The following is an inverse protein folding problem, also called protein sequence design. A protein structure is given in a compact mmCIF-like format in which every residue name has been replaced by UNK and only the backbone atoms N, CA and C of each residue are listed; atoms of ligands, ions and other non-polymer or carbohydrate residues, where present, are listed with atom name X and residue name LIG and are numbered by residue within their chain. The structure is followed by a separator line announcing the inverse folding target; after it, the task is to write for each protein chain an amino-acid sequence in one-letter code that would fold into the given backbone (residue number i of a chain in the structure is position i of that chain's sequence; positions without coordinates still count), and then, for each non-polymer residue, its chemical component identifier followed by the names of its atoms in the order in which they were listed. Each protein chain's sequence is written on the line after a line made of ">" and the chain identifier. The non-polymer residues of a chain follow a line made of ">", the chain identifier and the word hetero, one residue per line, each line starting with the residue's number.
data_IF_072665085468
#
_entry.id   IF_072665085468
#
_cell.length_a   1.000
_cell.length_b   1.000
_cell.length_c   1.000
_cell.angle_alpha   90.00
_cell.angle_beta   90.00
_cell.angle_gamma   90.00
#
_symmetry.space_group_name_H-M   'P 1'
#
loop_
_entity.id
_entity.type
_entity.pdbx_description
1 polymer ?
#
# COMPACT_ATOMS: atom_id res chain seq x y z
N UNK A 1 -4.64 -30.57 -17.87
CA UNK A 1 -4.72 -29.01 -18.16
C UNK A 1 -3.95 -28.98 -17.03
N UNK A 2 -2.09 -28.35 -18.39
CA UNK A 2 -1.07 -28.16 -17.96
C UNK A 2 -0.43 -27.07 -17.05
N UNK A 3 -0.70 -26.79 -15.56
CA UNK A 3 -0.44 -26.00 -14.99
C UNK A 3 0.68 -24.50 -15.20
N UNK A 4 1.91 -25.25 -16.08
CA UNK A 4 2.69 -24.29 -16.56
C UNK A 4 2.43 -23.99 -18.38
N UNK A 5 2.00 -22.70 -18.47
CA UNK A 5 2.35 -22.35 -20.20
C UNK A 5 3.36 -22.03 -20.21
N UNK A 6 4.00 -23.19 -20.73
CA UNK A 6 5.40 -22.56 -21.35
C UNK A 6 5.85 -21.96 -21.95
N UNK A 7 6.29 -20.58 -21.81
CA UNK A 7 6.70 -19.39 -22.71
C UNK A 7 6.87 -17.98 -22.24
N UNK A 8 5.61 -17.52 -20.79
CA UNK A 8 5.99 -16.85 -20.15
C UNK A 8 6.59 -16.51 -19.23
N UNK A 9 7.70 -15.41 -19.43
CA UNK A 9 8.71 -15.39 -18.74
C UNK A 9 7.72 -14.62 -17.75
N UNK A 10 8.07 -15.22 -16.01
CA UNK A 10 6.86 -15.05 -15.22
C UNK A 10 7.37 -13.13 -14.84
N UNK A 11 8.40 -12.87 -15.21
CA UNK A 11 9.02 -11.65 -15.21
C UNK A 11 8.71 -10.51 -16.61
N UNK A 12 8.39 -10.84 -17.39
CA UNK A 12 7.70 -10.09 -18.70
C UNK A 12 7.05 -9.16 -18.39
N UNK A 13 6.21 -8.98 -17.38
CA UNK A 13 5.99 -7.71 -16.77
C UNK A 13 6.55 -7.62 -15.54
N UNK A 14 7.59 -6.86 -15.64
CA UNK A 14 8.51 -6.30 -14.65
C UNK A 14 7.77 -5.56 -13.76
N UNK A 15 7.53 -6.38 -12.39
CA UNK A 15 6.98 -5.60 -11.02
C UNK A 15 7.09 -4.00 -11.39
N UNK A 16 5.87 -2.97 -11.68
CA UNK A 16 6.07 -1.67 -11.57
C UNK A 16 5.73 -1.47 -10.31
N UNK A 17 7.09 -1.62 -9.22
CA UNK A 17 6.44 -0.74 -8.37
C UNK A 17 6.59 0.45 -8.37
N UNK A 18 5.22 1.31 -7.47
CA UNK A 18 4.82 2.90 -7.00
C UNK A 18 6.23 3.49 -6.41
N UNK A 19 6.35 4.91 -7.32
CA UNK A 19 7.80 5.23 -7.25
C UNK A 19 7.96 5.40 -5.84
N UNK A 20 7.18 5.78 -4.97
CA UNK A 20 6.60 5.42 -3.23
C UNK A 20 7.17 4.35 -2.59
N UNK A 21 7.52 3.48 -3.32
CA UNK A 21 8.27 2.00 -2.78
C UNK A 21 9.36 2.04 -3.26
N UNK A 22 10.02 1.81 -4.29
CA UNK A 22 11.21 2.08 -4.71
C UNK A 22 12.96 3.53 -4.91
N UNK A 23 11.40 4.20 -4.74
CA UNK A 23 12.05 5.76 -4.08
C UNK A 23 12.55 5.76 -2.47
N UNK A 24 11.48 4.96 -1.74
CA UNK A 24 11.80 5.26 -0.26
C UNK A 24 13.00 4.17 0.71
N UNK A 25 13.20 5.40 1.31
CA UNK A 25 14.29 4.63 2.60
C UNK A 25 13.67 4.31 3.59
N UNK A 26 13.43 2.78 3.79
CA UNK A 26 12.48 2.87 5.30
C UNK A 26 13.66 3.16 6.19
N UNK A 27 14.78 2.83 6.45
CA UNK A 27 15.78 2.75 7.53
C UNK A 27 15.64 4.02 8.05
N UNK A 28 15.67 5.15 7.16
CA UNK A 28 15.88 6.34 7.41
C UNK A 28 14.82 6.88 8.15
N UNK A 29 13.69 6.54 7.29
CA UNK A 29 12.05 7.05 7.78
C UNK A 29 12.05 7.04 8.88
N UNK A 30 12.09 5.46 9.20
CA UNK A 30 12.13 4.78 10.76
C UNK A 30 12.97 5.51 11.63
N UNK A 31 14.22 5.62 11.40
CA UNK A 31 14.93 6.78 12.67
C UNK A 31 14.64 8.27 12.55
N UNK A 32 13.83 8.79 11.37
CA UNK A 32 13.68 9.95 11.75
C UNK A 32 11.86 9.70 12.46
N UNK A 33 11.23 9.26 12.15
CA UNK A 33 9.88 9.26 12.67
C UNK A 33 9.61 8.58 13.74
N UNK A 34 10.48 7.41 14.56
CA UNK A 34 10.69 6.88 15.76
C UNK A 34 10.19 8.12 16.83
N UNK A 35 10.57 8.54 17.16
CA UNK A 35 10.33 9.97 18.00
C UNK A 35 9.05 9.95 18.39
N UNK A 36 8.71 10.67 17.31
CA UNK A 36 7.36 11.19 17.28
C UNK A 36 6.26 10.12 17.09
N UNK A 37 6.57 8.91 16.20
CA UNK A 37 5.77 7.25 16.81
C UNK A 37 5.39 6.88 18.03
N UNK A 38 6.70 6.80 18.55
CA UNK A 38 6.74 6.26 20.35
C UNK A 38 5.49 7.64 21.14
N UNK A 39 6.06 8.87 20.87
CA UNK A 39 5.06 10.22 21.69
C UNK A 39 3.85 9.43 21.15
N UNK A 40 3.38 9.56 19.92
CA UNK A 40 1.75 9.18 19.76
C UNK A 40 1.32 8.19 20.39
N UNK A 41 1.68 6.46 20.55
CA UNK A 41 2.12 5.94 21.18
C UNK A 41 1.91 5.81 23.07
N UNK A 42 2.43 6.53 23.69
CA UNK A 42 2.66 6.72 25.01
C UNK A 42 1.92 8.08 25.43
N UNK A 43 1.91 9.29 24.72
CA UNK A 43 0.70 10.19 25.20
C UNK A 43 -0.34 10.85 24.27
N UNK A 44 -0.55 9.86 22.86
CA UNK A 44 -1.71 10.61 21.77
C UNK A 44 -1.32 11.87 21.23
N UNK A 45 0.05 11.74 21.40
CA UNK A 45 0.61 13.19 19.86
C UNK A 45 0.20 12.46 18.68
N UNK A 46 -0.23 14.01 17.96
CA UNK A 46 -0.10 14.05 16.92
C UNK A 46 0.99 13.24 16.05
N UNK A 47 0.07 12.06 14.78
CA UNK A 47 1.48 11.62 14.13
C UNK A 47 0.90 11.17 13.16
N UNK A 48 1.53 11.31 11.79
CA UNK A 48 0.58 11.07 10.33
C UNK A 48 2.09 10.60 9.47
N UNK A 49 1.72 9.10 9.00
CA UNK A 49 3.03 8.30 8.53
C UNK A 49 2.99 8.76 6.88
N UNK A 50 3.94 9.19 6.60
CA UNK A 50 4.32 9.94 5.32
C UNK A 50 4.67 8.54 4.45
N UNK A 51 4.74 7.61 4.63
CA UNK A 51 5.13 6.42 4.21
C UNK A 51 4.76 6.02 2.90
N UNK A 52 3.69 6.42 2.80
CA UNK A 52 2.16 6.19 1.79
C UNK A 52 2.47 6.62 -0.09
N UNK A 53 1.67 6.08 -0.48
CA UNK A 53 1.68 7.01 -1.68
C UNK A 53 1.05 8.54 -1.70
N UNK A 54 1.59 9.47 -2.09
CA UNK A 54 1.38 10.71 -2.14
C UNK A 54 -0.21 11.26 -2.34
N UNK A 55 -1.00 11.88 -0.91
CA UNK A 55 -2.19 12.33 -1.24
C UNK A 55 -2.88 10.62 -1.03
N UNK A 56 -2.34 9.64 -0.85
CA UNK A 56 -3.16 8.46 -0.24
C UNK A 56 -3.90 8.97 1.21
N UNK A 57 -5.62 8.20 1.66
CA UNK A 57 -5.77 8.77 2.48
C UNK A 57 -6.49 7.42 2.94
N UNK A 58 -5.74 6.46 4.21
CA UNK A 58 -6.00 5.12 4.64
C UNK A 58 -7.85 5.61 4.96
N UNK A 59 -8.18 4.70 4.59
CA UNK A 59 -9.63 4.38 4.58
C UNK A 59 -9.73 2.94 5.63
N UNK A 60 -10.91 2.81 6.49
CA UNK A 60 -10.76 1.68 7.28
C UNK A 60 -11.64 0.29 6.15
N UNK A 61 -11.18 -0.93 6.28
CA UNK A 61 -11.91 -1.53 5.47
C UNK A 61 -11.98 -3.14 6.25
N UNK A 62 -12.92 -4.52 6.20
CA UNK A 62 -13.32 -5.09 7.03
C UNK A 62 -12.98 -6.69 5.70
N UNK A 63 -12.79 -7.88 6.21
CA UNK A 63 -12.92 -8.77 5.26
C UNK A 63 -14.42 -8.76 4.54
N UNK A 64 -15.05 -8.65 5.39
CA UNK A 64 -16.68 -8.95 5.24
C UNK A 64 -17.43 -7.80 4.02
N UNK A 65 -16.89 -6.57 4.26
CA UNK A 65 -17.43 -5.41 3.38
C UNK A 65 -16.83 -5.93 1.89
N UNK A 66 -15.23 -5.88 2.09
CA UNK A 66 -14.97 -6.39 0.77
C UNK A 66 -15.14 -7.46 -0.09
N UNK A 67 -15.56 -9.02 0.73
CA UNK A 67 -16.34 -10.19 0.15
C UNK A 67 -17.78 -9.61 -0.34
N UNK A 68 -18.33 -8.43 0.18
CA UNK A 68 -19.73 -8.26 -0.24
C UNK A 68 -20.02 -7.18 -1.40
N UNK A 69 -18.49 -6.50 -1.60
CA UNK A 69 -18.35 -5.99 -2.60
C UNK A 69 -18.03 -6.42 -4.16
N UNK A 70 -17.28 -7.41 -3.53
CA UNK A 70 -16.77 -8.82 -4.42
C UNK A 70 -18.03 -9.38 -5.28
N UNK A 71 -19.17 -9.99 -4.55
CA UNK A 71 -19.96 -10.42 -5.03
C UNK A 71 -20.90 -9.75 -5.43
N UNK A 72 -21.05 -8.41 -5.33
CA UNK A 72 -22.09 -7.38 -5.72
C UNK A 72 -21.38 -6.82 -6.95
N UNK A 73 -20.20 -7.32 -7.38
CA UNK A 73 -19.74 -6.74 -8.67
C UNK A 73 -18.80 -5.47 -8.51
N UNK A 74 -18.93 -4.97 -7.21
CA UNK A 74 -18.30 -3.63 -7.35
C UNK A 74 -16.08 -3.98 -7.47
N UNK A 75 -16.13 -2.66 -7.61
CA UNK A 75 -14.48 -2.70 -8.30
C UNK A 75 -14.23 -2.21 -7.46
N UNK A 76 -12.61 -2.65 -6.41
CA UNK A 76 -11.82 -2.17 -5.47
C UNK A 76 -11.53 -0.96 -6.12
N UNK A 77 -11.86 0.05 -5.19
CA UNK A 77 -11.19 1.51 -5.03
C UNK A 77 -9.88 1.95 -5.25
N UNK A 78 -9.00 1.15 -4.42
CA UNK A 78 -7.30 1.02 -3.67
C UNK A 78 -7.08 2.28 -4.36
N UNK A 79 -6.78 2.03 -5.53
CA UNK A 79 -6.18 3.33 -6.33
C UNK A 79 -7.35 4.41 -6.82
N UNK A 80 -8.07 4.83 -6.25
CA UNK A 80 -9.24 6.00 -5.97
C UNK A 80 -8.28 7.43 -5.36
N UNK A 81 -7.40 7.20 -4.67
CA UNK A 81 -6.97 8.03 -3.81
C UNK A 81 -5.56 7.90 -3.37
N UNK A 82 -4.87 9.07 -3.58
CA UNK A 82 -3.13 9.19 -3.81
C UNK A 82 -2.31 8.72 -4.97
N UNK A 83 -1.36 9.03 -5.08
CA UNK A 83 -0.48 8.88 -6.71
C UNK A 83 0.14 7.22 -6.16
N UNK A 84 -0.25 6.08 -7.34
CA UNK A 84 0.16 5.30 -6.91
C UNK A 84 0.94 4.94 -8.58
N UNK A 85 1.17 5.93 -8.84
CA UNK A 85 2.09 6.14 -10.20
C UNK A 85 3.71 4.98 -9.97
N UNK A 86 4.23 4.60 -10.87
CA UNK A 86 5.60 3.77 -11.34
C UNK A 86 6.48 4.65 -11.55
#
# INVERSE_FOLDING_TARGET
>A
MSLLDEGKNPFENVFRLGRWIWQHNPETYAQEQFAAALENLQIGAPFENTNLPKGHVYQDWDVEGELQKQDTGVLPDLLSNGDWSC
#
